data_IF_581742590264
#
_entry.id   IF_581742590264
#
_cell.length_a   1.000
_cell.length_b   1.000
_cell.length_c   1.000
_cell.angle_alpha   90.00
_cell.angle_beta   90.00
_cell.angle_gamma   90.00
#
_symmetry.space_group_name_H-M   'P 1'
#
loop_
_entity.id
_entity.type
_entity.pdbx_description
1 polymer ?
#
# COMPACT_ATOMS: atom_id res chain seq x y z
N UNK A 1 47.14 -4.36 -17.13
CA UNK A 1 46.09 -4.73 -16.12
C UNK A 1 45.16 -3.85 -15.77
N UNK A 2 43.62 -4.23 -15.54
CA UNK A 2 42.52 -3.49 -14.90
C UNK A 2 42.56 -2.78 -14.09
N UNK A 3 42.35 -1.19 -13.93
CA UNK A 3 42.68 -0.46 -12.91
C UNK A 3 41.55 0.34 -12.27
N UNK A 4 40.96 -0.80 -10.78
CA UNK A 4 40.06 -0.47 -10.17
C UNK A 4 39.95 0.78 -9.68
N UNK A 5 38.86 1.59 -8.94
CA UNK A 5 38.67 2.46 -7.91
C UNK A 5 38.91 1.60 -6.50
N UNK A 6 39.71 2.39 -5.70
CA UNK A 6 39.86 1.76 -4.06
C UNK A 6 38.44 1.98 -3.00
N UNK A 7 38.12 1.27 -2.78
CA UNK A 7 36.46 0.67 -1.87
C UNK A 7 36.81 1.36 -0.54
N UNK A 8 36.33 2.53 -0.21
CA UNK A 8 36.98 3.29 0.86
C UNK A 8 35.61 2.65 2.27
N UNK A 9 36.18 2.13 3.34
CA UNK A 9 35.04 1.33 4.13
C UNK A 9 35.39 2.34 5.82
N UNK A 10 36.07 3.58 5.73
CA UNK A 10 35.67 4.26 6.74
C UNK A 10 34.52 4.46 7.07
N UNK A 11 34.29 5.02 8.65
CA UNK A 11 33.27 5.89 9.11
C UNK A 11 32.62 6.69 8.04
N UNK A 12 31.26 6.77 7.93
CA UNK A 12 31.20 7.91 7.47
C UNK A 12 29.87 8.80 8.03
N UNK A 13 29.86 10.08 8.32
CA UNK A 13 28.65 10.58 9.08
C UNK A 13 28.13 11.20 8.20
N UNK A 14 26.34 10.50 8.01
CA UNK A 14 25.48 10.90 7.30
C UNK A 14 24.66 12.27 7.97
N UNK A 15 24.63 13.77 7.83
CA UNK A 15 23.76 14.82 8.36
C UNK A 15 22.63 14.71 7.58
N UNK A 16 21.82 14.46 8.43
CA UNK A 16 19.99 14.75 7.83
C UNK A 16 19.69 16.01 7.87
N UNK A 17 19.54 17.08 7.26
CA UNK A 17 18.81 18.33 6.62
C UNK A 17 17.18 17.53 6.17
N UNK A 18 16.30 17.67 6.96
CA UNK A 18 14.93 17.25 6.70
C UNK A 18 13.90 17.81 5.31
N UNK A 19 14.62 19.27 5.20
CA UNK A 19 14.23 19.93 3.86
C UNK A 19 15.02 19.68 2.56
N UNK A 20 16.03 19.47 2.57
CA UNK A 20 17.15 18.64 1.84
C UNK A 20 16.70 17.31 1.38
N UNK A 21 16.34 16.29 1.74
CA UNK A 21 15.69 14.96 1.56
C UNK A 21 14.20 14.83 0.80
N UNK A 22 14.05 16.13 1.25
CA UNK A 22 12.27 15.91 0.21
C UNK A 22 12.54 17.42 -0.44
N UNK A 23 12.56 16.50 -1.39
CA UNK A 23 12.82 17.68 -2.47
C UNK A 23 11.95 18.04 -3.34
N UNK A 24 11.04 19.39 -4.17
CA UNK A 24 10.05 19.71 -4.63
C UNK A 24 9.85 18.72 -5.31
N UNK A 25 8.19 18.70 -5.80
CA UNK A 25 7.82 17.77 -6.44
C UNK A 25 8.24 16.51 -6.94
N UNK A 26 8.72 15.99 -5.39
CA UNK A 26 8.83 14.51 -5.47
C UNK A 26 7.64 14.16 -4.70
N UNK A 27 7.24 12.53 -4.80
CA UNK A 27 6.13 12.03 -4.29
C UNK A 27 6.05 12.37 -2.90
N UNK A 28 7.70 11.88 -1.91
CA UNK A 28 7.51 12.55 -0.66
C UNK A 28 6.93 13.83 -0.39
N UNK A 29 7.51 14.97 -1.24
CA UNK A 29 6.91 16.64 -0.74
C UNK A 29 5.44 16.36 -1.14
N UNK A 30 4.78 15.66 -2.47
CA UNK A 30 3.50 15.36 -2.68
C UNK A 30 2.84 15.03 -1.55
N UNK A 31 3.26 13.92 -1.08
CA UNK A 31 2.55 13.38 0.31
C UNK A 31 2.75 14.55 1.26
N UNK A 32 3.80 15.26 1.69
CA UNK A 32 3.70 16.21 2.62
C UNK A 32 2.67 16.78 2.73
N UNK A 33 2.79 17.54 1.94
CA UNK A 33 1.99 18.79 1.27
C UNK A 33 0.41 18.49 1.42
N UNK A 34 -0.23 17.21 0.73
CA UNK A 34 -1.11 16.77 0.85
C UNK A 34 -1.78 16.65 2.39
N UNK A 35 -0.71 16.11 3.36
CA UNK A 35 -1.11 15.96 4.56
C UNK A 35 -1.36 17.24 5.35
N UNK A 36 -0.50 17.87 5.18
CA UNK A 36 -0.35 19.15 6.04
C UNK A 36 -1.82 20.49 5.65
N UNK A 37 -2.08 19.79 4.44
CA UNK A 37 -2.58 21.47 3.44
C UNK A 37 -4.17 21.33 3.52
N UNK A 38 -4.28 19.63 2.72
CA UNK A 38 -5.30 19.33 2.01
C UNK A 38 -6.07 18.27 3.07
N UNK A 39 -5.89 17.82 3.80
CA UNK A 39 -6.51 16.77 4.96
C UNK A 39 -6.76 17.45 6.08
N UNK A 40 -7.93 17.16 6.79
CA UNK A 40 -8.37 17.51 7.95
C UNK A 40 -8.12 16.12 8.54
N UNK A 41 -7.13 16.76 9.48
CA UNK A 41 -6.34 15.52 10.75
C UNK A 41 -7.30 15.94 11.93
N UNK A 42 -8.51 16.66 12.17
CA UNK A 42 -9.29 16.97 13.29
C UNK A 42 -9.63 15.39 13.93
N UNK A 43 -10.36 14.52 12.95
CA UNK A 43 -10.99 13.18 13.65
C UNK A 43 -9.83 12.29 13.66
N UNK A 44 -8.50 12.68 13.40
CA UNK A 44 -7.54 11.64 13.75
C UNK A 44 -7.14 12.55 15.30
N UNK A 45 -7.60 13.58 15.67
CA UNK A 45 -6.42 14.29 16.28
C UNK A 45 -7.48 13.90 17.56
N UNK A 46 -8.91 14.04 17.37
CA UNK A 46 -9.74 13.94 18.84
C UNK A 46 -10.56 12.79 19.07
N UNK A 47 -9.63 11.21 18.42
CA UNK A 47 -9.38 9.96 19.39
C UNK A 47 -8.12 9.95 20.28
N UNK A 48 -7.52 11.08 20.41
CA UNK A 48 -6.13 10.96 21.09
C UNK A 48 -6.78 11.77 22.53
N UNK A 49 -6.94 10.48 23.50
CA UNK A 49 -6.82 10.95 24.90
C UNK A 49 -5.38 11.01 25.46
N UNK A 50 -4.91 12.35 25.32
CA UNK A 50 -3.39 12.04 26.44
C UNK A 50 -3.50 12.16 27.41
N UNK A 51 -3.54 11.62 28.82
CA UNK A 51 -3.43 11.74 29.92
C UNK A 51 -1.95 12.10 30.25
N UNK A 52 -1.78 13.19 31.01
CA UNK A 52 -0.50 13.56 31.59
C UNK A 52 0.02 12.02 32.37
N UNK A 53 0.08 10.90 31.82
CA UNK A 53 0.69 9.82 32.62
C UNK A 53 0.96 9.34 31.50
N UNK A 54 2.06 8.63 30.85
CA UNK A 54 2.19 8.00 29.86
C UNK A 54 3.49 8.61 28.62
N UNK A 55 4.04 7.29 27.58
CA UNK A 55 4.53 8.12 26.61
C UNK A 55 3.72 9.31 25.76
N UNK A 56 4.62 10.16 25.34
CA UNK A 56 3.73 11.43 24.51
C UNK A 56 3.18 10.37 23.16
N UNK A 57 2.07 10.88 22.59
CA UNK A 57 1.87 10.06 21.30
C UNK A 57 2.10 10.70 20.22
N UNK A 58 2.26 10.05 18.76
CA UNK A 58 2.80 10.80 17.71
C UNK A 58 1.86 11.38 17.04
N UNK A 59 2.28 11.80 16.14
CA UNK A 59 1.20 12.95 15.80
C UNK A 59 0.59 12.62 14.53
N UNK A 60 -0.61 12.48 14.12
CA UNK A 60 -1.36 11.67 12.60
C UNK A 60 -0.78 12.05 11.70
N UNK A 61 -0.09 13.22 11.44
CA UNK A 61 0.12 13.53 10.13
C UNK A 61 1.90 12.79 9.65
N UNK A 62 2.39 12.52 10.89
CA UNK A 62 3.80 12.20 10.81
C UNK A 62 3.54 10.14 10.55
N UNK A 63 2.55 9.82 11.21
CA UNK A 63 2.06 8.32 11.16
C UNK A 63 1.75 7.88 9.73
N UNK A 64 0.50 9.14 9.29
CA UNK A 64 -0.56 9.14 7.89
C UNK A 64 0.91 9.14 6.66
N UNK A 65 1.73 10.16 6.91
CA UNK A 65 2.87 10.43 5.53
C UNK A 65 3.99 9.44 5.36
N UNK A 66 4.26 8.94 6.90
CA UNK A 66 5.20 7.50 6.76
C UNK A 66 4.17 6.65 6.21
N UNK A 67 2.75 6.23 6.74
CA UNK A 67 2.23 4.87 5.67
C UNK A 67 1.83 4.99 4.57
N UNK A 68 1.67 6.35 3.89
CA UNK A 68 1.54 6.41 2.45
C UNK A 68 2.38 6.07 2.18
N UNK A 69 3.56 6.84 2.37
CA UNK A 69 4.88 6.79 1.44
C UNK A 69 5.59 5.37 1.72
N UNK A 70 5.25 4.55 2.45
CA UNK A 70 5.37 2.95 2.86
C UNK A 70 4.88 2.57 1.83
N UNK A 71 3.27 2.93 1.63
CA UNK A 71 2.57 1.88 0.46
C UNK A 71 2.52 2.37 -0.96
N UNK A 72 3.68 3.30 -1.06
CA UNK A 72 4.16 3.78 -2.63
C UNK A 72 4.91 3.22 -3.08
N UNK A 73 6.18 2.58 -2.03
CA UNK A 73 7.36 1.94 -2.15
C UNK A 73 7.18 0.34 -2.08
N UNK A 74 5.70 -0.26 -1.73
CA UNK A 74 5.81 -1.58 -1.75
C UNK A 74 5.56 -1.93 -0.59
N UNK A 75 5.73 -1.05 0.42
CA UNK A 75 6.04 -1.58 2.07
C UNK A 75 4.91 -1.77 2.52
N UNK A 76 3.98 -2.99 2.53
CA UNK A 76 2.63 -3.08 3.18
C UNK A 76 3.12 -3.61 4.63
N UNK A 77 3.58 -3.86 5.15
CA UNK A 77 3.80 -3.88 6.44
C UNK A 77 4.82 -3.31 7.48
N UNK A 78 3.31 -2.94 8.63
CA UNK A 78 3.92 -2.13 9.28
C UNK A 78 5.20 -2.44 9.85
N UNK A 79 5.77 -3.77 10.24
CA UNK A 79 7.14 -4.09 10.23
C UNK A 79 8.15 -3.41 9.45
N UNK A 80 7.93 -3.73 7.83
CA UNK A 80 8.45 -2.95 7.19
C UNK A 80 8.72 -1.55 7.63
N UNK A 81 8.40 -1.05 7.51
CA UNK A 81 7.71 0.34 7.87
C UNK A 81 7.97 0.97 8.86
N UNK A 82 8.19 0.48 9.69
CA UNK A 82 9.14 0.84 11.26
C UNK A 82 10.51 0.75 10.91
N UNK A 83 10.78 -0.76 9.84
CA UNK A 83 12.53 -0.68 10.01
C UNK A 83 13.03 0.21 9.35
N UNK A 84 12.28 0.93 7.87
CA UNK A 84 12.33 1.59 6.91
C UNK A 84 12.80 3.06 7.83
N UNK A 85 11.72 3.20 8.82
CA UNK A 85 11.72 4.51 9.60
C UNK A 85 12.98 4.70 10.36
N UNK A 86 13.65 3.76 10.69
CA UNK A 86 14.71 3.60 11.51
C UNK A 86 16.48 3.57 10.39
N UNK A 87 16.33 3.08 9.21
CA UNK A 87 17.27 2.62 8.57
C UNK A 87 17.23 3.53 7.26
N UNK A 88 16.47 3.98 6.23
CA UNK A 88 16.16 4.59 5.21
C UNK A 88 15.84 6.29 5.90
N UNK A 89 17.26 7.04 4.56
CA UNK A 89 16.74 8.68 5.28
C UNK A 89 15.86 9.25 5.03
N UNK A 90 15.19 9.12 3.90
CA UNK A 90 13.97 9.36 3.42
C UNK A 90 12.87 9.28 4.61
N UNK A 91 12.55 8.28 5.21
CA UNK A 91 11.52 8.07 5.88
C UNK A 91 11.86 8.96 7.60
N UNK A 92 13.24 8.62 8.01
CA UNK A 92 13.79 9.53 8.67
C UNK A 92 13.55 10.99 8.56
N UNK A 93 13.83 11.51 7.07
CA UNK A 93 13.23 12.97 7.34
C UNK A 93 11.79 12.82 7.11
N UNK A 94 11.02 12.22 6.62
CA UNK A 94 9.19 12.35 6.96
C UNK A 94 8.69 12.15 8.01
N UNK A 95 9.49 11.39 8.55
CA UNK A 95 8.87 10.87 10.10
C UNK A 95 9.50 12.13 11.31
N UNK A 96 10.28 13.34 10.86
CA UNK A 96 11.27 13.99 11.93
C UNK A 96 12.01 13.48 12.57
N UNK A 97 12.71 11.84 12.37
CA UNK A 97 13.64 11.45 13.31
C UNK A 97 12.23 10.30 14.48
N UNK A 98 10.92 10.86 14.47
CA UNK A 98 10.38 10.19 14.91
C UNK A 98 10.44 8.03 14.34
N UNK A 99 10.79 7.58 15.54
CA UNK A 99 10.81 6.31 15.05
C UNK A 99 9.45 5.69 15.81
N UNK A 100 8.34 5.26 15.40
CA UNK A 100 7.20 4.44 15.57
C UNK A 100 7.41 3.26 15.43
N UNK A 101 6.85 2.66 16.57
CA UNK A 101 6.74 0.80 16.61
C UNK A 101 5.52 0.41 15.61
N UNK A 102 6.12 -0.85 15.00
CA UNK A 102 4.87 -1.57 14.14
C UNK A 102 3.47 -1.58 15.01
N UNK A 103 3.73 -1.96 16.49
CA UNK A 103 2.13 -1.49 16.74
C UNK A 103 1.52 -0.44 16.81
N UNK A 104 2.25 0.40 16.80
CA UNK A 104 2.00 2.13 16.79
C UNK A 104 1.21 2.05 15.50
N UNK A 105 2.00 2.03 14.23
CA UNK A 105 1.80 1.92 13.24
C UNK A 105 0.53 1.05 12.59
N UNK A 106 0.71 -0.22 13.40
CA UNK A 106 -1.03 -0.91 13.18
C UNK A 106 -2.28 -0.94 13.88
N UNK A 107 -2.00 -0.11 14.99
CA UNK A 107 -2.90 0.33 15.67
C UNK A 107 -3.65 1.56 15.16
N UNK A 108 -2.97 2.43 14.38
CA UNK A 108 -3.37 3.52 13.91
C UNK A 108 -3.97 3.46 12.77
N UNK A 109 -3.51 2.36 11.34
CA UNK A 109 -4.09 1.79 10.47
C UNK A 109 -5.68 0.91 10.85
N UNK A 110 -5.52 0.32 11.45
CA UNK A 110 -6.71 -0.61 12.20
C UNK A 110 -7.92 0.61 12.40
N UNK A 111 -7.41 1.68 13.20
CA UNK A 111 -8.69 2.61 14.39
C UNK A 111 -9.33 3.53 13.23
N UNK A 112 -8.30 3.54 12.26
CA UNK A 112 -8.33 4.75 10.74
C UNK A 112 -9.07 4.59 9.54
N UNK A 113 -9.40 2.91 9.74
CA UNK A 113 -9.54 2.29 8.37
C UNK A 113 -10.90 3.25 7.57
N UNK A 114 -11.86 4.00 8.06
CA UNK A 114 -13.06 4.53 7.23
C UNK A 114 -12.55 5.93 6.88
N UNK A 115 -11.39 6.75 7.50
CA UNK A 115 -11.00 7.79 7.51
C UNK A 115 -9.75 7.70 6.47
N UNK A 116 -9.42 6.82 6.47
CA UNK A 116 -8.19 6.38 5.23
C UNK A 116 -8.86 6.12 3.93
N UNK A 117 -9.95 5.50 4.03
CA UNK A 117 -10.17 5.53 3.03
C UNK A 117 -11.29 6.58 2.12
N UNK A 118 -12.33 7.22 3.12
CA UNK A 118 -12.33 8.65 2.46
C UNK A 118 -11.41 9.23 1.98
N UNK A 119 -10.58 9.69 2.77
CA UNK A 119 -8.77 10.61 2.42
C UNK A 119 -8.42 9.66 0.51
N UNK A 120 -8.59 8.17 0.72
CA UNK A 120 -8.34 8.26 -0.49
C UNK A 120 -8.98 8.43 -1.80
N UNK A 121 -10.58 8.70 -1.48
CA UNK A 121 -11.77 8.90 -2.30
C UNK A 121 -11.28 10.26 -2.48
N UNK A 122 -11.37 11.25 -1.75
CA UNK A 122 -10.68 13.06 -1.63
C UNK A 122 -9.52 13.09 -3.29
N UNK A 123 -8.40 12.17 -2.82
CA UNK A 123 -6.98 12.01 -3.66
C UNK A 123 -7.46 11.89 -4.75
N UNK A 124 -8.55 10.63 -5.38
CA UNK A 124 -9.02 10.40 -6.43
C UNK A 124 -9.54 11.50 -7.25
N UNK A 125 -10.80 12.22 -6.68
CA UNK A 125 -11.83 13.14 -6.81
C UNK A 125 -10.62 14.51 -7.09
N UNK A 126 -9.42 14.47 -6.27
CA UNK A 126 -8.87 15.41 -6.34
C UNK A 126 -8.04 15.07 -7.97
N UNK A 127 -6.88 14.16 -8.24
CA UNK A 127 -6.55 13.25 -9.14
C UNK A 127 -7.68 13.81 -10.61
N UNK A 128 -8.48 12.68 -10.46
CA UNK A 128 -10.05 13.25 -11.58
C UNK A 128 -10.00 14.75 -11.79
N UNK A 129 -10.21 15.61 -11.30
CA UNK A 129 -10.11 17.19 -11.64
C UNK A 129 -9.08 17.83 -12.47
N UNK A 130 -8.06 16.97 -11.57
CA UNK A 130 -6.53 17.47 -12.54
C UNK A 130 -6.55 16.91 -13.98
N UNK A 131 -7.18 15.99 -14.33
CA UNK A 131 -7.01 15.15 -15.32
C UNK A 131 -5.67 14.35 -15.08
N UNK A 132 -5.63 13.95 -13.75
CA UNK A 132 -4.48 12.92 -13.81
C UNK A 132 -4.40 11.68 -13.83
N UNK A 133 -6.09 11.32 -13.97
CA UNK A 133 -6.24 10.01 -14.31
C UNK A 133 -6.71 9.87 -15.40
N UNK A 134 -6.14 9.06 -16.44
CA UNK A 134 -6.72 8.45 -17.22
C UNK A 134 -8.11 8.10 -17.40
N UNK A 135 -9.07 8.33 -18.34
CA UNK A 135 -10.68 8.01 -18.43
C UNK A 135 -10.45 6.97 -19.66
N UNK A 136 -8.97 5.86 -19.53
CA UNK A 136 -9.07 4.95 -20.34
C UNK A 136 -8.70 3.99 -19.55
N UNK A 137 -9.81 2.80 -19.31
CA UNK A 137 -9.46 1.15 -18.70
C UNK A 137 -8.71 1.61 -17.49
N UNK A 138 -9.31 1.47 -16.25
CA UNK A 138 -9.04 1.06 -14.78
C UNK A 138 -8.81 -0.22 -14.84
N UNK A 139 -7.62 -0.67 -14.97
CA UNK A 139 -7.47 -2.39 -14.17
C UNK A 139 -7.19 -1.70 -12.85
N UNK A 140 -7.69 -2.58 -12.03
CA UNK A 140 -7.48 -2.90 -10.23
C UNK A 140 -7.00 -4.62 -10.28
N UNK A 141 -5.47 -4.23 -10.24
CA UNK A 141 -5.04 -5.45 -9.98
C UNK A 141 -4.82 -6.29 -8.54
N UNK A 142 -5.69 -7.04 -7.92
CA UNK A 142 -6.26 -7.69 -6.80
C UNK A 142 -5.49 -8.17 -6.32
N UNK A 143 -3.93 -7.85 -5.26
CA UNK A 143 -3.30 -8.92 -4.61
C UNK A 143 -3.69 -9.78 -3.88
N UNK A 144 -3.71 -11.24 -4.18
CA UNK A 144 -4.20 -11.93 -2.99
C UNK A 144 -3.20 -12.04 -2.13
N UNK A 145 -3.43 -11.40 -0.81
CA UNK A 145 -2.35 -11.49 0.43
C UNK A 145 -2.88 -13.10 1.17
N UNK A 146 -1.31 -13.34 1.04
CA UNK A 146 -1.24 -14.89 2.20
C UNK A 146 -1.98 -14.62 3.98
N UNK A 147 -2.75 -15.16 3.86
CA UNK A 147 -3.20 -14.54 5.44
C UNK A 147 -2.98 -15.82 6.40
N UNK A 148 -1.93 -15.60 7.18
CA UNK A 148 -0.84 -16.75 7.98
C UNK A 148 -2.65 -17.45 9.30
N UNK A 149 -3.63 -18.42 8.54
CA UNK A 149 -4.24 -19.03 9.49
C UNK A 149 -3.35 -20.00 9.73
N UNK A 150 -3.10 -19.69 11.10
CA UNK A 150 -2.18 -20.97 11.64
C UNK A 150 -3.23 -22.17 12.07
N UNK A 151 -3.74 -23.17 11.15
CA UNK A 151 -4.65 -24.14 11.03
C UNK A 151 -3.62 -25.51 12.77
N UNK A 152 -3.09 -24.81 13.66
CA UNK A 152 -2.33 -25.42 14.67
C UNK A 152 -3.33 -25.33 15.74
N UNK A 153 -4.76 -25.88 16.07
CA UNK A 153 -5.49 -26.21 17.05
C UNK A 153 -6.31 -27.34 16.77
N UNK A 154 -6.22 -28.11 16.57
CA UNK A 154 -6.18 -29.61 16.63
C UNK A 154 -4.97 -30.48 16.99
N UNK A 155 -4.73 -30.71 18.37
CA UNK A 155 -4.39 -31.73 19.14
C UNK A 155 -5.49 -32.56 19.04
N UNK A 156 -5.07 -33.96 18.37
CA UNK A 156 -6.00 -35.26 18.50
C UNK A 156 -4.78 -36.32 18.87
N UNK A 157 -5.10 -36.45 20.20
CA UNK A 157 -4.37 -37.64 20.63
C UNK A 157 -5.13 -38.78 20.17
N UNK A 158 -4.48 -39.39 19.86
CA UNK A 158 -4.44 -41.01 19.23
C UNK A 158 -4.57 -41.68 17.65
N UNK A 159 -3.37 -42.42 17.51
CA UNK A 159 -3.60 -43.80 16.89
C UNK A 159 -3.21 -43.95 15.44
N UNK A 160 -1.80 -44.14 15.57
CA UNK A 160 -1.31 -44.79 14.39
C UNK A 160 -2.10 -45.92 13.50
N UNK A 161 -2.04 -45.32 12.03
CA UNK A 161 -1.32 -46.65 11.22
C UNK A 161 -1.91 -45.75 10.13
N UNK A 162 -0.24 -46.50 8.55
CA UNK A 162 -0.88 -46.19 7.51
C UNK A 162 -1.60 -47.03 6.60
N UNK A 163 -1.70 -46.47 5.50
CA UNK A 163 -2.79 -46.32 4.13
C UNK A 163 -2.49 -46.07 3.04
N UNK A 164 -2.36 -46.57 2.03
CA UNK A 164 -2.32 -46.11 0.61
C UNK A 164 -2.80 -45.47 0.27
N UNK A 165 -3.11 -44.42 -0.88
CA UNK A 165 -3.49 -43.92 -2.47
C UNK A 165 -5.07 -43.77 -2.24
N UNK A 166 -5.51 -42.83 -2.50
CA UNK A 166 -6.75 -42.17 -3.52
C UNK A 166 -7.03 -41.25 -4.09
N UNK A 167 -6.88 -40.48 -4.76
CA UNK A 167 -7.49 -39.21 -5.51
C UNK A 167 -8.95 -39.35 -5.63
N UNK A 168 -9.52 -37.82 -5.44
CA UNK A 168 -11.29 -37.71 -5.61
C UNK A 168 -10.83 -36.70 -6.41
N UNK A 169 -11.21 -35.98 -7.45
CA UNK A 169 -11.56 -35.21 -8.43
C UNK A 169 -13.33 -35.22 -8.23
N UNK A 170 -13.70 -34.07 -7.21
CA UNK A 170 -15.54 -33.81 -7.92
C UNK A 170 -15.71 -32.58 -9.06
N UNK A 171 -15.76 -33.28 -9.72
CA UNK A 171 -16.76 -32.25 -10.63
C UNK A 171 -17.97 -31.82 -10.26
N UNK A 172 -18.24 -30.38 -10.78
CA UNK A 172 -19.52 -29.96 -10.61
C UNK A 172 -20.34 -29.64 -12.47
N UNK A 173 -20.78 -30.54 -12.64
CA UNK A 173 -21.76 -30.03 -13.64
C UNK A 173 -22.98 -29.97 -12.94
N UNK A 174 -24.34 -29.19 -13.45
CA UNK A 174 -24.99 -28.48 -14.67
C UNK A 174 -25.16 -27.24 -14.19
N UNK A 175 -25.63 -25.87 -14.78
CA UNK A 175 -27.09 -25.73 -15.71
C UNK A 175 -27.02 -24.75 -17.01
N UNK A 176 -27.49 -25.48 -17.59
CA UNK A 176 -28.26 -24.99 -19.10
C UNK A 176 -29.24 -24.38 -19.31
N UNK A 177 -29.00 -23.67 -20.07
CA UNK A 177 -30.38 -23.11 -20.55
C UNK A 177 -30.20 -21.53 -21.62
N UNK A 178 -29.71 -21.54 -22.63
CA UNK A 178 -30.60 -20.72 -23.87
C UNK A 178 -30.78 -19.71 -24.08
N UNK A 179 -29.68 -18.93 -24.94
CA UNK A 179 -30.41 -19.42 -26.34
C UNK A 179 -29.57 -18.30 -27.80
N UNK A 180 -29.44 -18.58 -28.85
CA UNK A 180 -29.03 -18.07 -30.24
C UNK A 180 -28.03 -16.68 -30.07
N UNK A 181 -27.37 -17.06 -31.27
CA UNK A 181 -26.96 -16.81 -32.36
C UNK A 181 -26.74 -15.71 -33.62
N UNK A 182 -25.87 -15.13 -33.44
CA UNK A 182 -25.41 -13.81 -34.13
C UNK A 182 -24.22 -14.07 -34.65
N UNK A 183 -23.96 -14.42 -35.32
CA UNK A 183 -22.72 -14.23 -36.11
C UNK A 183 -22.39 -12.96 -37.05
N UNK A 184 -21.98 -11.86 -36.70
CA UNK A 184 -21.37 -10.80 -37.66
C UNK A 184 -20.33 -10.74 -38.30
N UNK A 185 -20.48 -11.16 -40.33
CA UNK A 185 -19.89 -10.79 -40.82
C UNK A 185 -19.20 -9.52 -41.05
N UNK A 186 -17.78 -9.04 -41.43
CA UNK A 186 -17.52 -7.81 -42.26
C UNK A 186 -17.90 -7.90 -43.07
N UNK A 187 -18.22 -6.88 -44.02
CA UNK A 187 -18.18 -6.66 -45.04
C UNK A 187 -16.69 -5.55 -45.30
N UNK A 188 -15.76 -6.10 -46.36
CA UNK A 188 -15.09 -5.28 -47.02
C UNK A 188 -15.87 -4.64 -48.47
N UNK A 189 -15.74 -3.35 -48.40
CA UNK A 189 -16.45 -2.65 -49.78
C UNK A 189 -15.99 -1.18 -50.14
N UNK A 190 -15.11 -0.80 -51.25
CA UNK A 190 -15.10 0.47 -51.89
C UNK A 190 -16.54 1.19 -52.07
N UNK A 191 -16.00 2.58 -52.41
CA UNK A 191 -16.41 3.35 -53.04
C UNK A 191 -16.61 5.08 -53.61
N UNK A 192 -15.81 5.47 -53.65
CA UNK A 192 -16.22 6.92 -54.11
C UNK A 192 -16.77 7.91 -54.14
N UNK A 193 -16.49 9.43 -53.93
CA UNK A 193 -16.82 10.52 -54.76
C UNK A 193 -17.72 11.36 -54.07
N UNK A 194 -17.31 12.68 -54.24
CA UNK A 194 -17.85 14.29 -54.30
C UNK A 194 -18.66 14.57 -53.01
N UNK A 195 -18.11 15.89 -52.75
CA UNK A 195 -18.58 17.33 -52.77
C UNK A 195 -18.25 18.03 -51.34
#
# INVERSE_FOLDING_TARGET
>A
MPNFRSVDRNLKFIAVDFDAQILPGTFQDAVSVLVDQELDLTPFIETYRNDDTGAPAYHPSILLKVILFGYSRGLISSRAIAAACRQHVQFIALSADSQPDFSTLAGFVSRHTEAIQSLFTQVLVICNREGLIGHEMFAIDGVKLPSNAAKSGQRSSGGLRTGSAEGRTVRGEDARGASEAGRCEDPTGAGTADA
#
